data_IF_059130473788
#
_entry.id   IF_059130473788
#
_cell.length_a   1.000
_cell.length_b   1.000
_cell.length_c   1.000
_cell.angle_alpha   90.00
_cell.angle_beta   90.00
_cell.angle_gamma   90.00
#
_symmetry.space_group_name_H-M   'P 1'
#
loop_
_entity.id
_entity.type
_entity.pdbx_description
1 polymer ?
#
# COMPACT_ATOMS: atom_id res chain seq x y z
N UNK A 1 14.25 -22.68 -11.33
CA UNK A 1 12.80 -21.49 -11.99
C UNK A 1 11.66 -21.50 -12.02
N UNK A 2 11.00 -22.50 -12.74
CA UNK A 2 9.84 -23.25 -12.61
C UNK A 2 9.13 -23.65 -10.79
N UNK A 3 9.89 -24.33 -10.51
CA UNK A 3 9.54 -24.43 -8.69
C UNK A 3 9.62 -23.41 -7.84
N UNK A 4 10.16 -22.30 -8.36
CA UNK A 4 10.37 -21.20 -7.18
C UNK A 4 8.90 -20.54 -7.91
N UNK A 5 8.46 -20.34 -9.16
CA UNK A 5 6.82 -19.87 -9.46
C UNK A 5 6.07 -20.57 -9.11
N UNK A 6 6.11 -21.98 -9.01
CA UNK A 6 5.12 -22.63 -8.17
C UNK A 6 4.93 -22.35 -7.17
N UNK A 7 6.02 -22.96 -6.17
CA UNK A 7 6.11 -22.43 -4.59
C UNK A 7 5.33 -20.83 -4.21
N UNK A 8 4.97 -20.05 -5.20
CA UNK A 8 4.77 -18.87 -5.33
C UNK A 8 3.64 -18.67 -5.26
N UNK A 9 2.58 -19.33 -6.63
CA UNK A 9 1.58 -19.39 -6.82
C UNK A 9 0.87 -19.96 -6.00
N UNK A 10 1.07 -21.23 -4.80
CA UNK A 10 0.82 -22.30 -4.05
C UNK A 10 0.54 -21.26 -2.99
N UNK A 11 1.58 -20.43 -2.27
CA UNK A 11 1.73 -19.61 -1.43
C UNK A 11 0.60 -18.37 -1.64
N UNK A 12 0.41 -17.70 -2.40
CA UNK A 12 -0.80 -16.99 -3.22
C UNK A 12 -2.13 -18.12 -2.86
N UNK A 13 -2.41 -18.98 -3.22
CA UNK A 13 -3.59 -19.44 -3.28
C UNK A 13 -3.91 -19.62 -2.13
N UNK A 14 -2.76 -20.12 -0.97
CA UNK A 14 -2.98 -20.37 0.18
C UNK A 14 -3.68 -18.98 1.19
N UNK A 15 -2.74 -17.95 0.69
CA UNK A 15 -2.96 -16.82 1.33
C UNK A 15 -4.47 -16.49 1.22
N UNK A 16 -4.86 -17.15 0.00
CA UNK A 16 -6.16 -15.75 -0.70
C UNK A 16 -7.17 -17.22 -0.20
N UNK A 17 -7.00 -18.46 0.27
CA UNK A 17 -7.95 -19.40 0.68
C UNK A 17 -8.13 -18.98 2.15
N UNK A 18 -7.01 -18.94 2.91
CA UNK A 18 -7.18 -18.30 4.59
C UNK A 18 -7.92 -17.14 4.20
N UNK A 19 -8.08 -16.03 3.71
CA UNK A 19 -8.35 -14.89 3.80
C UNK A 19 -9.72 -14.65 3.14
N UNK A 20 -10.48 -15.98 2.84
CA UNK A 20 -12.04 -16.49 2.24
C UNK A 20 -12.49 -17.18 3.10
N UNK A 21 -11.44 -17.81 4.21
CA UNK A 21 -12.40 -18.24 5.39
C UNK A 21 -12.03 -17.91 6.24
N UNK A 22 -11.19 -16.34 6.66
CA UNK A 22 -11.86 -16.21 7.89
C UNK A 22 -12.52 -14.22 7.61
N UNK A 23 -13.67 -14.76 6.39
CA UNK A 23 -13.96 -14.07 5.91
C UNK A 23 -14.48 -12.57 7.10
N UNK A 24 -14.19 -11.99 8.19
CA UNK A 24 -14.66 -10.92 8.86
C UNK A 24 -13.56 -9.91 9.56
N UNK A 25 -12.27 -10.87 9.68
CA UNK A 25 -11.16 -10.10 11.12
C UNK A 25 -9.81 -9.51 10.14
N UNK A 26 -9.34 -8.23 9.41
CA UNK A 26 -8.43 -8.01 8.91
C UNK A 26 -7.03 -8.25 9.81
N UNK A 27 -6.80 -9.33 9.00
CA UNK A 27 -5.30 -9.38 9.88
C UNK A 27 -4.22 -9.50 8.74
N UNK A 28 -3.72 -8.15 9.40
CA UNK A 28 -2.30 -8.19 8.58
C UNK A 28 -0.90 -8.52 9.41
N UNK A 29 -0.28 -9.18 8.56
CA UNK A 29 1.31 -10.06 8.81
C UNK A 29 2.09 -8.85 9.49
N UNK A 30 2.12 -7.46 8.46
CA UNK A 30 3.47 -6.95 8.28
C UNK A 30 3.00 -5.53 9.01
N UNK A 31 2.14 -5.08 9.02
CA UNK A 31 1.52 -3.96 9.91
C UNK A 31 0.55 -3.90 11.02
N UNK A 32 0.49 -2.65 11.10
CA UNK A 32 -0.09 -2.40 12.54
C UNK A 32 -0.90 -1.15 12.15
N UNK A 33 -2.84 -1.12 12.28
CA UNK A 33 -3.46 -0.52 11.37
C UNK A 33 -2.56 1.24 12.15
N UNK A 34 -2.55 1.39 13.32
CA UNK A 34 -1.74 2.55 14.06
C UNK A 34 -0.63 3.00 12.86
N UNK A 35 -0.05 2.68 12.07
CA UNK A 35 0.95 3.13 10.80
C UNK A 35 0.12 3.72 10.07
N UNK A 36 -1.11 3.65 9.61
CA UNK A 36 -1.61 4.73 8.63
C UNK A 36 -2.61 5.52 9.22
N UNK A 37 -2.75 5.57 10.41
CA UNK A 37 -3.21 6.78 11.53
C UNK A 37 -3.07 8.32 10.70
N UNK A 38 -3.87 9.39 10.44
CA UNK A 38 -3.16 10.67 9.95
C UNK A 38 -2.95 10.94 11.56
N UNK A 39 -1.99 12.21 11.26
CA UNK A 39 -0.93 12.36 12.43
C UNK A 39 -1.81 13.28 13.44
N UNK A 40 -3.35 13.52 12.86
CA UNK A 40 -4.36 14.75 13.46
C UNK A 40 -5.51 13.91 14.30
N UNK A 41 -5.48 12.69 14.37
CA UNK A 41 -6.21 11.72 14.57
C UNK A 41 -6.25 10.14 15.01
N UNK A 42 -5.64 9.74 16.21
CA UNK A 42 -5.43 8.39 16.61
C UNK A 42 -6.07 7.76 16.44
N UNK A 43 -6.13 6.14 15.65
CA UNK A 43 -6.68 5.07 15.43
C UNK A 43 -7.57 5.46 14.09
N UNK A 44 -7.25 6.22 12.91
CA UNK A 44 -7.60 6.84 11.86
C UNK A 44 -7.33 5.52 10.75
N UNK A 45 -6.21 5.26 11.07
CA UNK A 45 -5.95 3.88 10.18
C UNK A 45 -7.23 2.63 9.96
N UNK A 46 -7.51 2.83 10.84
CA UNK A 46 -9.36 1.49 10.67
C UNK A 46 -9.91 2.34 9.34
N UNK A 47 -9.65 3.61 9.06
CA UNK A 47 -10.54 3.95 7.74
C UNK A 47 -10.16 3.64 6.33
N UNK A 48 -8.39 3.21 6.77
CA UNK A 48 -8.36 2.14 5.30
C UNK A 48 -8.90 1.70 4.81
N UNK A 49 -9.41 1.45 3.55
CA UNK A 49 -9.82 0.51 2.51
C UNK A 49 -9.19 -1.03 3.21
N UNK A 50 -9.85 -2.17 3.68
CA UNK A 50 -9.01 -3.54 3.89
C UNK A 50 -8.35 -3.99 3.04
N UNK A 51 -8.89 -4.27 1.50
CA UNK A 51 -8.77 -4.74 0.60
C UNK A 51 -7.39 -4.51 0.31
N UNK A 52 -6.95 -2.70 -0.14
CA UNK A 52 -5.99 -2.20 -0.21
C UNK A 52 -5.00 -2.40 1.18
N UNK A 53 -5.24 -2.65 2.46
CA UNK A 53 -4.37 -3.22 3.07
C UNK A 53 -3.93 -4.45 3.09
N UNK A 54 -4.81 -5.43 3.09
CA UNK A 54 -4.36 -6.76 2.22
C UNK A 54 -3.42 -6.95 1.41
N UNK A 55 -3.47 -6.08 0.25
CA UNK A 55 -2.64 -5.95 -1.22
C UNK A 55 -1.53 -5.65 -0.70
N UNK A 56 -1.39 -4.63 -0.08
CA UNK A 56 -0.51 -3.69 0.52
C UNK A 56 1.06 -4.77 1.40
N UNK A 57 -0.12 -5.76 2.63
CA UNK A 57 0.51 -6.44 3.08
C UNK A 57 1.51 -7.37 2.47
N UNK A 58 0.38 -8.00 1.94
CA UNK A 58 1.10 -9.25 0.45
C UNK A 58 1.97 -9.11 -0.57
N UNK A 59 2.23 -7.81 -0.97
CA UNK A 59 3.46 -6.96 -1.83
C UNK A 59 4.47 -6.58 -0.16
N UNK A 60 4.36 -6.48 0.40
CA UNK A 60 5.63 -6.16 1.68
C UNK A 60 6.57 -7.76 1.46
N UNK A 61 5.48 -8.75 1.76
CA UNK A 61 6.18 -10.13 1.67
C UNK A 61 6.23 -10.25 0.63
N UNK A 62 5.79 -10.06 -0.68
CA UNK A 62 6.96 -10.37 -2.14
C UNK A 62 8.34 -9.42 -2.21
N UNK A 63 7.98 -8.53 -1.25
CA UNK A 63 9.33 -7.69 -1.41
C UNK A 63 10.28 -8.33 -0.90
N UNK A 64 10.35 -8.61 0.21
CA UNK A 64 11.48 -9.07 0.97
C UNK A 64 11.96 -7.52 2.28
N UNK A 65 11.52 -6.39 1.39
CA UNK A 65 12.26 -5.59 2.29
C UNK A 65 11.29 -4.88 3.38
N UNK A 66 11.45 -4.08 4.49
CA UNK A 66 10.55 -3.12 5.05
C UNK A 66 9.64 -1.98 4.06
N UNK A 67 8.44 -1.97 4.69
CA UNK A 67 7.46 -1.47 4.21
C UNK A 67 7.55 0.08 5.07
N UNK A 68 7.86 0.62 5.61
CA UNK A 68 7.90 2.15 6.31
C UNK A 68 6.79 2.87 5.66
N UNK A 69 6.11 2.71 6.83
CA UNK A 69 4.29 3.82 5.98
C UNK A 69 4.98 5.29 6.54
N UNK A 70 5.32 6.40 5.60
CA UNK A 70 4.94 7.66 5.86
C UNK A 70 3.89 8.59 5.84
N UNK A 71 2.65 7.95 5.19
CA UNK A 71 1.54 8.38 5.43
C UNK A 71 0.58 7.18 5.02
N UNK A 72 -0.69 7.23 5.91
CA UNK A 72 -1.65 6.30 5.04
C UNK A 72 -2.75 7.39 4.89
N UNK A 73 -3.87 7.18 5.95
CA UNK A 73 -5.17 7.58 5.93
C UNK A 73 -5.13 9.18 6.15
N UNK A 74 -5.53 10.51 5.66
CA UNK A 74 -5.17 11.21 6.05
C UNK A 74 -6.75 12.68 6.23
N UNK A 75 -7.08 13.14 7.29
CA UNK A 75 -8.11 13.73 7.84
C UNK A 75 -8.22 14.75 6.66
N UNK A 76 -9.31 15.47 5.98
CA UNK A 76 -9.13 16.65 5.30
C UNK A 76 -8.61 18.01 5.72
N UNK A 77 -8.54 18.04 6.96
CA UNK A 77 -8.18 18.94 7.47
C UNK A 77 -6.24 19.12 7.68
N UNK A 78 -5.92 17.95 7.91
CA UNK A 78 -4.38 17.40 7.76
C UNK A 78 -4.06 17.62 6.40
N UNK A 79 -4.35 16.89 5.25
CA UNK A 79 -4.19 16.73 3.84
C UNK A 79 -4.35 18.45 4.17
N UNK A 80 -4.88 19.22 3.96
CA UNK A 80 -4.99 20.53 3.59
C UNK A 80 -3.97 21.67 4.00
N UNK A 81 -3.30 21.44 5.58
CA UNK A 81 -2.67 21.43 6.50
C UNK A 81 -1.11 21.61 5.84
N UNK A 82 -0.95 20.33 5.17
CA UNK A 82 0.20 20.00 4.03
C UNK A 82 0.37 20.08 2.95
N UNK A 83 -0.80 20.75 2.40
CA UNK A 83 -0.85 21.25 1.02
C UNK A 83 -1.17 20.17 0.04
N UNK A 84 -1.75 18.67 0.74
CA UNK A 84 -2.54 17.63 0.08
C UNK A 84 -3.23 18.10 -1.02
N UNK A 85 -3.47 17.50 -2.13
CA UNK A 85 -4.53 17.71 -3.27
C UNK A 85 -6.16 17.69 -2.57
N UNK A 86 -6.56 18.59 -3.34
CA UNK A 86 -8.29 18.49 -3.10
C UNK A 86 -8.45 16.82 -3.59
N UNK A 87 -9.32 16.18 -3.07
CA UNK A 87 -9.58 14.76 -3.83
C UNK A 87 -8.84 13.59 -3.49
N UNK A 88 -7.45 14.18 -2.76
CA UNK A 88 -5.96 12.65 -2.35
C UNK A 88 -7.35 11.81 -2.21
N UNK A 89 -6.15 10.64 -2.62
CA UNK A 89 -6.72 9.26 -2.27
C UNK A 89 -6.26 8.97 -0.55
N UNK A 90 -5.60 9.51 -0.35
CA UNK A 90 -5.53 9.37 1.31
C UNK A 90 -6.41 9.69 1.67
N UNK A 91 -7.19 10.70 1.42
CA UNK A 91 -8.51 11.19 2.51
C UNK A 91 -9.59 9.99 2.18
N UNK A 92 -9.54 9.00 1.45
CA UNK A 92 -10.38 8.22 1.30
C UNK A 92 -10.15 6.71 1.72
N UNK A 93 -8.75 6.51 2.16
CA UNK A 93 -8.09 5.44 2.59
C UNK A 93 -7.80 4.64 1.81
N UNK A 94 -7.26 4.90 0.44
CA UNK A 94 -7.32 4.07 -0.60
C UNK A 94 -5.87 4.33 -1.12
N UNK A 95 -4.55 5.04 -0.50
CA UNK A 95 -2.96 5.24 -0.56
C UNK A 95 -2.24 5.18 0.43
N UNK A 96 -1.28 5.24 0.28
CA UNK A 96 0.08 4.99 1.13
C UNK A 96 1.32 5.35 0.40
N UNK A 97 1.73 6.10 1.14
CA UNK A 97 3.70 6.79 0.87
C UNK A 97 4.44 5.63 1.94
N UNK A 98 5.27 5.23 1.25
CA UNK A 98 6.36 4.44 1.45
C UNK A 98 7.63 4.72 1.34
N UNK A 99 8.29 4.67 2.65
CA UNK A 99 9.78 5.28 2.67
C UNK A 99 10.30 4.43 2.00
N UNK A 100 11.31 4.74 0.79
CA UNK A 100 12.51 4.66 0.32
C UNK A 100 13.40 5.52 -0.19
N UNK A 101 14.67 5.22 -0.06
CA UNK A 101 15.62 5.79 -0.05
C UNK A 101 16.86 5.33 -1.39
N UNK A 102 16.65 3.89 -1.76
CA UNK A 102 17.43 3.31 -2.33
C UNK A 102 16.58 2.79 -3.76
N UNK A 103 17.59 2.90 -4.58
CA UNK A 103 17.34 1.91 -6.09
C UNK A 103 16.57 1.10 -5.74
N UNK A 104 17.49 -0.24 -5.25
CA UNK A 104 17.22 -1.72 -5.35
C UNK A 104 15.82 -1.93 -4.27
N UNK A 105 15.87 -1.12 -3.61
CA UNK A 105 14.62 -1.41 -2.10
C UNK A 105 13.23 -0.66 -3.65
N UNK A 106 13.73 0.48 -4.11
CA UNK A 106 12.68 0.80 -4.89
C UNK A 106 12.20 0.34 -5.86
N UNK A 107 12.89 -0.78 -6.70
CA UNK A 107 12.82 -1.74 -7.53
C UNK A 107 12.07 -2.98 -7.14
N UNK A 108 12.47 -3.48 -5.97
CA UNK A 108 11.52 -4.65 -5.22
C UNK A 108 10.39 -4.07 -4.69
N UNK A 109 10.15 -2.73 -4.34
CA UNK A 109 8.55 -2.34 -3.86
C UNK A 109 7.51 -2.17 -5.21
N UNK A 110 7.90 -0.76 -6.10
CA UNK A 110 7.54 -1.19 -7.54
C UNK A 110 7.09 -2.51 -7.96
N UNK A 111 8.22 -3.48 -8.41
CA UNK A 111 7.70 -5.12 -8.61
C UNK A 111 6.53 -5.55 -7.85
N UNK A 112 6.89 -5.60 -6.73
CA UNK A 112 5.89 -6.42 -5.21
C UNK A 112 4.38 -5.63 -5.52
N UNK A 113 4.14 -4.08 -5.40
CA UNK A 113 2.91 -3.28 -5.58
C UNK A 113 2.12 -3.95 -7.39
N UNK A 114 2.93 -3.81 -8.08
CA UNK A 114 2.54 -4.49 -9.25
C UNK A 114 2.30 -5.84 -9.11
N UNK A 115 2.86 -6.58 -9.04
CA UNK A 115 2.36 -8.20 -8.81
C UNK A 115 1.09 -8.38 -7.85
N UNK A 116 0.84 -7.46 -6.95
CA UNK A 116 -0.40 -7.52 -6.16
C UNK A 116 -1.51 -6.71 -6.74
N UNK A 117 -1.32 -6.09 -8.09
CA UNK A 117 -2.21 -5.13 -9.03
C UNK A 117 -2.61 -3.83 -8.60
N UNK A 118 -1.94 -3.11 -7.35
CA UNK A 118 -1.57 -1.61 -6.98
C UNK A 118 -0.56 -1.05 -8.31
N UNK A 119 -1.59 -0.52 -9.66
CA UNK A 119 -1.14 -0.33 -11.08
C UNK A 119 -0.74 1.59 -10.85
N UNK A 120 -1.00 2.03 -10.07
CA UNK A 120 -1.04 3.36 -9.66
C UNK A 120 0.14 3.90 -9.05
N UNK A 121 1.25 4.39 -9.62
CA UNK A 121 2.20 4.14 -8.61
C UNK A 121 3.19 5.77 -8.52
N UNK A 122 3.24 6.64 -7.90
CA UNK A 122 4.05 7.79 -7.86
C UNK A 122 5.20 7.65 -7.18
N UNK A 123 6.09 7.76 -8.01
CA UNK A 123 8.12 7.61 -7.63
C UNK A 123 8.23 9.27 -7.10
N UNK A 124 8.53 9.18 -5.53
CA UNK A 124 9.50 10.53 -4.95
C UNK A 124 10.74 10.23 -5.20
N UNK A 125 11.84 11.09 -4.55
CA UNK A 125 13.07 10.96 -4.36
C UNK A 125 13.48 10.03 -3.27
N UNK A 126 12.66 9.99 -1.88
CA UNK A 126 12.76 9.26 -0.42
C UNK A 126 11.35 8.69 -0.20
N UNK A 127 10.37 8.44 -1.68
CA UNK A 127 9.38 8.00 -1.38
C UNK A 127 8.44 7.00 -2.30
N UNK A 128 7.63 6.00 -1.58
CA UNK A 128 6.98 5.43 -3.39
C UNK A 128 5.60 5.65 -3.02
N UNK A 129 4.72 6.35 -3.37
CA UNK A 129 3.28 6.92 -3.61
C UNK A 129 2.29 5.27 -3.96
N UNK A 130 1.33 5.12 -3.58
CA UNK A 130 0.33 3.59 -4.52
C UNK A 130 -0.84 4.07 -3.74
N UNK A 131 -1.84 3.74 -4.61
CA UNK A 131 -3.07 3.99 -4.23
C UNK A 131 -3.81 2.78 -5.23
N UNK A 132 -5.13 2.24 -4.98
CA UNK A 132 -6.30 2.18 -5.38
C UNK A 132 -7.91 2.58 -6.08
N UNK A 133 -7.16 4.16 -6.45
CA UNK A 133 -8.51 5.07 -6.52
C UNK A 133 -8.81 4.84 -8.01
N UNK A 134 -10.28 3.92 -7.78
CA UNK A 134 -10.44 3.29 -9.24
C UNK A 134 -11.07 4.45 -10.01
N UNK A 135 -11.25 5.95 -9.51
CA UNK A 135 -12.33 7.33 -10.19
C UNK A 135 -10.58 8.39 -10.51
N UNK A 136 -9.51 7.21 -10.69
CA UNK A 136 -8.52 7.97 -11.26
C UNK A 136 -7.73 6.99 -12.52
N UNK A 137 -7.36 7.47 -13.22
CA UNK A 137 -6.25 6.93 -14.75
C UNK A 137 -4.99 5.70 -13.75
N UNK A 138 -6.16 4.47 -14.38
CA UNK A 138 -4.96 3.33 -13.83
C UNK A 138 -4.24 2.97 -14.78
N UNK A 139 -3.00 2.24 -14.59
CA UNK A 139 -2.03 1.72 -15.10
C UNK A 139 -0.71 2.53 -15.41
N UNK A 140 -0.80 3.98 -14.04
CA UNK A 140 -0.02 4.87 -14.43
C UNK A 140 1.14 5.35 -13.40
N UNK A 141 2.65 5.86 -14.08
CA UNK A 141 3.26 6.37 -13.60
C UNK A 141 3.95 7.49 -13.18
N UNK A 142 4.31 8.48 -12.33
CA UNK A 142 4.44 9.18 -12.88
C UNK A 142 5.75 10.23 -11.63
N UNK A 143 6.04 11.20 -11.71
CA UNK A 143 7.15 11.38 -10.46
C UNK A 143 6.71 12.80 -9.92
N UNK A 144 7.50 12.47 -8.83
CA UNK A 144 7.50 13.38 -8.15
C UNK A 144 8.63 14.95 -8.05
N UNK A 145 8.59 16.16 -8.52
CA UNK A 145 9.38 16.84 -8.42
C UNK A 145 10.19 17.25 -7.27
#
# INVERSE_FOLDING_TARGET
MLLRLLLKKLKELRFTLLNILNNNILELKYFKLSEFDSPDEPGSGSKMDKKFLEKLDYARHNADVPFKINSGYRTKEWNAHIGGRVGSSHIKGLAADIHCNGSRDRALIIKSLLEVGITRIGIGRTFIHCDVDKKKDQDVFWLYN
#
